data_IF_441212109101
#
_entry.id   IF_441212109101
#
_cell.length_a   1.000
_cell.length_b   1.000
_cell.length_c   1.000
_cell.angle_alpha   90.00
_cell.angle_beta   90.00
_cell.angle_gamma   90.00
#
_symmetry.space_group_name_H-M   'P 1'
#
loop_
_entity.id
_entity.type
_entity.pdbx_description
1 polymer ?
#
# COMPACT_ATOMS: atom_id res chain seq x y z
N UNK A 1 10.35 6.98 17.61
CA UNK A 1 9.36 6.48 18.23
C UNK A 1 9.11 4.90 17.91
N UNK A 2 8.53 4.04 19.40
CA UNK A 2 8.37 3.07 19.31
C UNK A 2 6.73 3.10 18.68
N UNK A 3 7.32 1.65 18.14
CA UNK A 3 5.63 1.21 17.07
C UNK A 3 4.59 0.97 18.23
N UNK A 4 3.34 1.57 17.25
CA UNK A 4 2.14 2.17 17.83
C UNK A 4 1.17 0.32 17.52
N UNK A 5 0.87 -0.08 18.32
CA UNK A 5 0.10 -1.79 18.08
C UNK A 5 -1.13 -1.48 17.94
N UNK A 6 -2.16 -1.77 16.55
CA UNK A 6 -3.21 -1.28 16.21
C UNK A 6 -4.33 -2.31 16.62
N UNK A 7 -3.45 -3.36 16.25
CA UNK A 7 -4.21 -4.71 16.34
C UNK A 7 -3.56 -5.85 16.43
N UNK A 8 -3.73 -7.20 17.72
CA UNK A 8 -2.76 -7.77 17.60
C UNK A 8 -3.28 -9.29 17.66
N UNK A 9 -4.19 -10.02 17.13
CA UNK A 9 -4.58 -11.06 16.68
C UNK A 9 -4.11 -12.51 16.20
N UNK A 10 -4.66 -13.52 16.58
CA UNK A 10 -3.59 -14.84 15.69
C UNK A 10 -3.88 -14.71 14.29
N UNK A 11 -5.03 -14.41 13.77
CA UNK A 11 -5.02 -13.86 12.40
C UNK A 11 -4.42 -12.91 11.45
N UNK A 12 -4.42 -11.25 12.65
CA UNK A 12 -4.19 -9.99 11.65
C UNK A 12 -3.53 -9.25 12.36
N UNK A 13 -2.16 -8.98 12.29
CA UNK A 13 -1.71 -7.80 13.16
C UNK A 13 -1.24 -6.43 12.38
N UNK A 14 -1.38 -5.45 13.19
CA UNK A 14 -1.28 -3.70 12.44
C UNK A 14 -0.71 -3.31 13.44
N UNK A 15 0.66 -2.65 12.92
CA UNK A 15 1.17 -1.77 13.67
C UNK A 15 1.14 -0.36 13.19
N UNK A 16 1.37 0.54 13.69
CA UNK A 16 2.14 1.71 12.93
C UNK A 16 3.43 2.27 13.24
N UNK A 17 4.19 2.15 12.78
CA UNK A 17 5.47 2.86 12.87
C UNK A 17 5.88 3.85 12.35
N UNK A 18 5.62 4.66 11.78
CA UNK A 18 5.73 5.88 12.01
C UNK A 18 4.42 6.76 11.18
N UNK A 19 4.05 7.86 11.55
CA UNK A 19 3.12 8.87 11.19
C UNK A 19 3.32 10.31 11.54
N UNK A 20 3.47 10.70 10.41
CA UNK A 20 3.54 12.35 10.69
C UNK A 20 2.00 12.78 9.18
N UNK A 21 2.43 13.71 9.05
CA UNK A 21 1.53 14.58 7.73
C UNK A 21 1.30 14.25 6.60
N UNK A 22 2.92 14.11 6.72
CA UNK A 22 2.99 13.65 5.06
C UNK A 22 3.44 12.33 4.63
N UNK A 23 3.09 11.20 5.87
CA UNK A 23 2.61 10.07 5.52
C UNK A 23 2.70 9.37 7.11
N UNK A 24 1.91 7.93 6.95
CA UNK A 24 2.12 6.95 7.60
C UNK A 24 2.04 5.58 7.08
N UNK A 25 3.07 5.32 7.95
CA UNK A 25 3.40 3.64 7.84
C UNK A 25 3.27 2.92 8.69
N UNK A 26 2.67 1.66 8.29
CA UNK A 26 1.97 0.28 8.93
C UNK A 26 3.46 -0.70 8.84
N UNK A 27 3.63 -1.55 9.39
CA UNK A 27 3.80 -3.05 9.15
C UNK A 27 2.48 -4.00 9.83
N UNK A 28 1.75 -4.47 8.32
CA UNK A 28 0.94 -5.55 8.97
C UNK A 28 1.53 -6.74 8.92
N UNK A 29 0.76 -7.67 8.95
CA UNK A 29 0.37 -9.42 9.56
C UNK A 29 -0.88 -9.71 8.94
N UNK A 30 -1.26 -10.49 8.07
CA UNK A 30 -2.59 -11.49 7.61
C UNK A 30 -1.98 -12.77 7.30
N UNK A 31 -2.71 -13.49 8.34
CA UNK A 31 -3.03 -15.33 7.93
C UNK A 31 -4.02 -15.49 6.40
N UNK A 32 -3.64 -16.47 5.82
CA UNK A 32 -4.67 -16.81 5.03
C UNK A 32 -6.26 -16.81 4.84
N UNK A 33 -6.77 -15.75 4.03
CA UNK A 33 -8.04 -15.66 4.10
C UNK A 33 -8.56 -14.44 4.68
N UNK A 34 -7.76 -13.60 5.14
CA UNK A 34 -7.34 -12.52 5.78
C UNK A 34 -7.31 -11.32 5.01
N UNK A 35 -8.37 -10.41 4.33
CA UNK A 35 -8.88 -9.31 3.50
C UNK A 35 -8.73 -7.64 3.68
N UNK A 36 -8.27 -6.78 2.76
CA UNK A 36 -8.40 -5.39 3.31
C UNK A 36 -9.51 -5.00 3.24
N UNK A 37 -9.98 -3.93 2.86
CA UNK A 37 -11.39 -3.14 2.81
C UNK A 37 -11.73 -3.85 1.48
N UNK A 38 -13.23 -3.62 1.11
CA UNK A 38 -13.59 -3.76 0.42
C UNK A 38 -13.20 -2.98 -1.05
N UNK A 39 -13.44 -3.37 -2.15
CA UNK A 39 -13.36 -2.69 -3.79
C UNK A 39 -13.42 -0.64 -3.27
N UNK A 40 -12.38 0.12 -2.93
CA UNK A 40 -12.65 1.59 -2.46
C UNK A 40 -11.80 2.43 -3.65
N UNK A 41 -11.48 3.47 -3.00
CA UNK A 41 -10.56 4.61 -3.86
C UNK A 41 -10.02 5.50 -2.51
N UNK A 42 -9.37 5.94 -2.80
CA UNK A 42 -8.92 7.25 -2.28
C UNK A 42 -9.05 8.38 -3.03
N UNK A 43 -9.15 9.60 -2.78
CA UNK A 43 -9.32 10.73 -3.24
C UNK A 43 -7.69 11.83 -3.25
N UNK A 44 -7.11 11.24 -2.06
CA UNK A 44 -5.85 12.72 -1.71
C UNK A 44 -4.54 12.28 -2.23
N UNK A 45 -4.45 10.86 -1.79
CA UNK A 45 -3.56 9.98 -1.38
C UNK A 45 -2.89 8.66 -2.38
N UNK A 46 -1.80 8.36 -2.27
CA UNK A 46 -1.15 6.93 -2.91
C UNK A 46 -1.10 6.09 -1.87
N UNK A 47 -1.90 4.92 -1.88
CA UNK A 47 -1.72 3.85 -0.80
C UNK A 47 -0.75 2.86 -1.57
N UNK A 48 0.45 2.78 -1.06
CA UNK A 48 1.26 2.15 -1.45
C UNK A 48 1.81 0.81 -0.18
N UNK A 49 2.75 -0.62 -0.99
CA UNK A 49 2.62 -1.56 -0.61
C UNK A 49 4.57 -2.50 -0.66
N UNK A 50 5.13 -2.72 -0.32
CA UNK A 50 5.88 -3.61 -0.22
C UNK A 50 5.85 -4.17 0.67
N UNK A 51 5.72 -5.68 0.05
CA UNK A 51 5.80 -6.85 0.47
C UNK A 51 7.38 -7.81 1.26
N UNK A 52 7.31 -7.88 2.35
CA UNK A 52 8.26 -8.47 3.02
C UNK A 52 8.38 -9.75 3.04
N UNK A 53 7.37 -10.46 3.23
CA UNK A 53 7.47 -12.30 3.18
C UNK A 53 5.88 -12.32 2.83
N UNK A 54 5.71 -13.66 2.32
CA UNK A 54 4.91 -14.36 1.35
C UNK A 54 4.15 -13.48 0.32
N UNK A 55 2.89 -13.43 0.21
CA UNK A 55 2.09 -13.30 -1.11
C UNK A 55 0.97 -12.36 -1.12
N UNK A 56 1.11 -11.14 -1.69
CA UNK A 56 -0.28 -10.28 -1.76
C UNK A 56 -1.42 -10.71 -3.02
N UNK A 57 -3.11 -10.98 -2.97
CA UNK A 57 -3.33 -10.50 -4.44
C UNK A 57 -4.14 -9.43 -4.01
N UNK A 58 -3.76 -8.59 -5.04
CA UNK A 58 -4.42 -7.13 -5.66
C UNK A 58 -5.74 -7.47 -6.31
N UNK A 59 -6.59 -6.47 -6.23
CA UNK A 59 -7.81 -6.65 -6.78
C UNK A 59 -7.58 -5.39 -7.36
N UNK A 60 -7.27 -4.70 -9.11
CA UNK A 60 -7.42 -3.35 -9.28
C UNK A 60 -8.05 -3.09 -10.36
N UNK A 61 -9.01 -1.45 -10.38
CA UNK A 61 -9.86 -0.70 -10.89
C UNK A 61 -10.77 -1.58 -10.90
N UNK A 62 -12.08 -0.61 -12.42
CA UNK A 62 -13.72 -1.25 -11.73
C UNK A 62 -13.86 -2.48 -12.22
N UNK A 63 -13.09 -3.21 -12.96
CA UNK A 63 -12.72 -4.56 -13.29
C UNK A 63 -12.30 -6.03 -12.48
N UNK A 64 -12.26 -5.51 -11.51
CA UNK A 64 -11.39 -5.86 -10.08
C UNK A 64 -10.13 -6.79 -10.65
N UNK A 65 -9.38 -6.76 -11.30
CA UNK A 65 -8.25 -7.23 -12.09
C UNK A 65 -7.20 -7.47 -10.99
N UNK A 66 -6.99 -8.69 -10.55
CA UNK A 66 -6.35 -9.84 -9.94
C UNK A 66 -5.04 -10.05 -10.46
N UNK A 67 -3.91 -8.96 -9.61
CA UNK A 67 -2.47 -9.43 -9.36
C UNK A 67 -2.02 -10.04 -8.24
N UNK A 68 -1.11 -10.30 -8.38
CA UNK A 68 -0.33 -11.25 -7.14
C UNK A 68 1.34 -10.81 -7.07
N UNK A 69 1.59 -10.48 -5.82
CA UNK A 69 3.07 -10.01 -5.76
C UNK A 69 3.37 -10.26 -4.66
N UNK A 70 4.54 -11.48 -4.63
CA UNK A 70 5.06 -11.67 -3.34
C UNK A 70 6.31 -11.41 -2.87
N UNK A 71 6.91 -11.68 -2.00
CA UNK A 71 8.08 -11.00 -1.32
C UNK A 71 9.36 -10.28 -2.15
N UNK A 72 9.20 -9.21 -1.92
CA UNK A 72 10.45 -8.45 -2.71
C UNK A 72 9.74 -7.06 -3.60
N UNK A 73 8.29 -7.70 -3.95
CA UNK A 73 7.79 -6.71 -5.03
C UNK A 73 7.17 -5.83 -4.10
N UNK A 74 6.91 -4.66 -4.99
CA UNK A 74 5.90 -3.63 -4.51
C UNK A 74 4.89 -3.01 -5.82
N UNK A 75 3.93 -2.55 -4.67
CA UNK A 75 2.68 -1.76 -5.33
C UNK A 75 2.36 -0.36 -5.29
N UNK A 76 2.28 0.54 -5.95
CA UNK A 76 1.40 1.89 -5.40
C UNK A 76 0.33 1.88 -6.51
N UNK A 77 -0.79 3.03 -5.61
CA UNK A 77 -1.92 2.42 -6.05
C UNK A 77 -2.15 4.27 -6.22
N UNK A 78 -2.40 5.03 -6.97
CA UNK A 78 -2.67 6.51 -7.01
C UNK A 78 -4.26 6.95 -6.97
N UNK A 79 -4.25 8.32 -6.35
CA UNK A 79 -5.56 8.62 -6.28
C UNK A 79 -6.25 8.48 -7.52
N UNK A 80 -8.16 8.10 -7.01
CA UNK A 80 -8.78 7.96 -8.37
C UNK A 80 -8.50 6.43 -8.40
N UNK A 81 -7.24 5.12 -8.26
CA UNK A 81 -7.77 3.67 -9.10
C UNK A 81 -8.14 3.29 -8.17
N UNK A 82 -9.70 2.17 -8.13
CA UNK A 82 -10.19 1.70 -7.52
C UNK A 82 -9.18 0.31 -7.38
N UNK A 83 -8.93 -0.02 -5.98
CA UNK A 83 -8.49 -1.44 -4.98
C UNK A 83 -8.74 -2.29 -4.12
N UNK A 84 -8.40 -3.43 -3.72
CA UNK A 84 -8.75 -4.04 -2.73
C UNK A 84 -7.70 -5.10 -2.96
N UNK A 85 -7.25 -5.97 -1.73
CA UNK A 85 -6.22 -6.77 -1.63
C UNK A 85 -6.36 -7.94 -0.41
N UNK A 86 -6.32 -8.83 -0.51
CA UNK A 86 -6.46 -10.42 0.31
C UNK A 86 -5.24 -11.05 0.63
N UNK A 87 -4.86 -11.51 1.36
CA UNK A 87 -3.72 -12.91 1.28
C UNK A 87 -4.72 -14.18 0.67
N UNK A 88 -4.43 -14.10 0.26
CA UNK A 88 -5.25 -15.41 -0.75
C UNK A 88 -4.04 -16.56 -0.84
N UNK A 89 -3.08 -16.38 -0.58
CA UNK A 89 -1.64 -17.51 0.08
C UNK A 89 -1.95 -18.23 0.40
N UNK A 90 -1.78 -19.76 0.68
CA UNK A 90 -1.35 -20.74 1.84
C UNK A 90 -0.58 -20.42 2.88
N UNK A 91 0.18 -19.50 2.91
CA UNK A 91 0.94 -18.68 3.99
C UNK A 91 0.46 -17.76 4.71
N UNK A 92 1.24 -17.12 5.90
CA UNK A 92 0.96 -15.61 6.19
C UNK A 92 1.89 -14.98 5.10
N UNK A 93 1.24 -13.31 5.38
CA UNK A 93 1.83 -12.07 4.52
C UNK A 93 1.82 -11.38 5.94
N UNK A 94 3.31 -10.65 5.21
CA UNK A 94 3.67 -9.78 6.00
C UNK A 94 4.13 -7.98 5.07
N UNK A 95 4.23 -6.99 5.51
CA UNK A 95 3.84 -5.87 4.16
C UNK A 95 4.36 -4.84 4.98
N UNK A 96 5.18 -3.72 4.23
CA UNK A 96 4.68 -2.29 4.90
C UNK A 96 3.68 -1.71 4.02
N UNK A 97 2.41 -0.78 4.61
CA UNK A 97 1.48 0.09 4.07
C UNK A 97 2.24 1.17 4.10
N UNK A 98 1.95 2.26 3.35
CA UNK A 98 2.58 3.92 3.06
C UNK A 98 1.32 4.22 2.43
N UNK A 99 0.83 4.94 3.12
CA UNK A 99 -0.25 6.27 2.57
C UNK A 99 0.32 7.41 3.11
N UNK A 100 0.51 7.90 1.23
CA UNK A 100 1.04 9.46 1.90
C UNK A 100 0.14 10.30 0.49
N UNK A 101 0.00 11.22 0.75
CA UNK A 101 0.15 11.86 2.61
C UNK A 101 -0.54 10.89 3.69
N UNK A 102 -0.65 11.04 4.92
CA UNK A 102 -1.28 10.86 5.64
C UNK A 102 -2.85 10.24 5.81
N UNK A 103 -3.73 11.93 4.95
CA UNK A 103 -4.99 11.87 5.00
C UNK A 103 -6.16 10.97 6.02
N UNK A 104 -5.47 11.10 7.18
CA UNK A 104 -6.41 11.27 8.65
C UNK A 104 -6.27 9.36 8.86
N UNK A 105 -5.18 8.71 8.35
CA UNK A 105 -5.23 7.34 7.91
C UNK A 105 -4.89 6.72 9.60
N UNK A 106 -3.84 6.96 9.69
CA UNK A 106 -3.25 6.40 11.50
C UNK A 106 -4.54 6.54 12.49
N UNK A 107 -5.40 8.01 12.73
CA UNK A 107 -6.34 8.72 13.24
C UNK A 107 -7.19 7.68 13.26
N UNK A 108 -7.98 7.28 11.98
CA UNK A 108 -8.66 6.11 11.58
C UNK A 108 -8.44 4.53 12.05
N UNK A 109 -7.36 4.37 12.03
CA UNK A 109 -6.88 3.07 12.43
C UNK A 109 -6.95 2.89 14.18
N UNK A 110 -6.74 3.82 14.45
CA UNK A 110 -7.28 4.16 16.14
C UNK A 110 -8.65 4.25 16.87
N UNK A 111 -9.21 4.19 15.51
CA UNK A 111 -11.17 4.63 15.69
C UNK A 111 -11.23 2.97 15.34
N UNK A 112 -10.68 2.47 14.39
CA UNK A 112 -11.20 0.86 14.35
C UNK A 112 -10.74 0.12 15.75
N UNK A 113 -9.69 0.54 16.07
CA UNK A 113 -9.45 -0.36 17.51
C UNK A 113 -9.81 0.04 18.48
N UNK A 114 -10.67 1.16 18.60
CA UNK A 114 -11.61 1.68 19.51
C UNK A 114 -13.04 1.18 19.55
N UNK A 115 -13.04 0.85 17.98
CA UNK A 115 -14.50 0.28 18.36
C UNK A 115 -15.39 1.55 18.32
N UNK A 116 -15.07 2.53 17.76
CA UNK A 116 -15.70 3.51 17.00
C UNK A 116 -16.23 3.87 15.89
N UNK A 117 -16.96 5.14 15.09
CA UNK A 117 -16.94 5.25 14.37
C UNK A 117 -15.68 6.33 13.85
N UNK A 118 -15.28 6.04 12.29
CA UNK A 118 -14.08 7.21 11.77
C UNK A 118 -14.23 6.69 10.53
N UNK A 119 -13.87 8.14 10.04
CA UNK A 119 -14.04 8.52 8.37
C UNK A 119 -12.42 8.75 8.28
N UNK A 120 -12.01 8.50 7.14
CA UNK A 120 -11.19 8.82 6.23
C UNK A 120 -11.03 9.35 4.77
N UNK A 121 -9.94 9.02 4.36
CA UNK A 121 -9.64 9.56 2.83
C UNK A 121 -10.08 7.84 2.19
N UNK A 122 -11.36 7.33 2.46
CA UNK A 122 -11.17 6.00 1.82
C UNK A 122 -12.54 6.18 1.77
N UNK A 123 -13.70 5.85 -0.17
CA UNK A 123 -14.73 5.63 -0.55
C UNK A 123 -15.31 4.71 -1.50
N UNK A 124 -16.13 4.40 -1.34
CA UNK A 124 -16.84 3.55 -2.48
C UNK A 124 -16.25 3.61 -3.91
N UNK A 125 -16.46 2.88 -4.37
CA UNK A 125 -16.11 2.58 -6.01
C UNK A 125 -17.26 3.73 -6.85
N UNK A 126 -16.65 4.76 -7.14
CA UNK A 126 -17.18 5.98 -8.43
C UNK A 126 -17.77 5.43 -9.61
N UNK A 127 -18.96 6.09 -9.64
CA UNK A 127 -19.90 5.26 -11.16
C UNK A 127 -19.61 5.36 -11.78
N UNK A 128 -18.47 6.19 -12.12
CA UNK A 128 -17.50 5.96 -13.90
C UNK A 128 -16.47 4.91 -13.13
N UNK A 129 -16.46 4.31 -12.64
CA UNK A 129 -15.05 3.13 -12.02
C UNK A 129 -13.96 3.59 -11.87
N UNK A 130 -13.96 5.22 -11.85
CA UNK A 130 -12.78 5.31 -11.54
C UNK A 130 -11.24 5.62 -12.53
N UNK A 131 -10.20 5.81 -11.95
CA UNK A 131 -8.81 5.74 -13.14
C UNK A 131 -8.48 3.94 -13.31
N UNK A 132 -8.23 3.95 -14.90
CA UNK A 132 -7.54 2.44 -15.15
C UNK A 132 -6.60 2.18 -14.06
N UNK A 133 -6.40 0.79 -14.28
CA UNK A 133 -5.87 0.40 -13.16
C UNK A 133 -4.18 0.37 -13.82
N UNK A 134 -3.79 0.31 -14.91
CA UNK A 134 -2.70 0.56 -15.81
C UNK A 134 -2.01 1.85 -15.25
N UNK A 135 -2.72 2.72 -14.38
CA UNK A 135 -2.01 3.68 -13.70
C UNK A 135 -1.45 3.33 -12.13
N UNK A 136 -1.92 2.20 -11.41
CA UNK A 136 -0.86 1.39 -10.61
C UNK A 136 0.59 0.86 -10.83
N UNK A 137 1.56 1.39 -10.36
CA UNK A 137 2.55 0.66 -9.78
C UNK A 137 2.67 -0.49 -9.89
N UNK A 138 3.00 -1.74 -10.53
CA UNK A 138 3.47 -2.63 -9.84
C UNK A 138 4.91 -3.13 -10.02
N UNK A 139 5.80 -3.20 -9.61
CA UNK A 139 7.06 -3.89 -9.58
C UNK A 139 7.04 -5.51 -8.81
N UNK A 140 6.90 -6.28 -9.84
CA UNK A 140 7.52 -8.06 -9.35
C UNK A 140 8.68 -8.20 -8.64
N UNK A 141 8.83 -9.00 -7.68
CA UNK A 141 10.09 -9.20 -6.89
C UNK A 141 11.30 -9.62 -7.76
N UNK A 142 12.39 -9.00 -7.82
CA UNK A 142 13.92 -9.02 -8.23
C UNK A 142 14.00 -7.71 -9.57
N UNK A 143 12.13 -7.64 -9.84
CA UNK A 143 12.39 -6.31 -11.05
C UNK A 143 13.13 -4.88 -10.91
N UNK A 144 13.25 -4.66 -10.19
CA UNK A 144 14.12 -3.60 -9.43
C UNK A 144 14.94 -2.98 -10.35
N UNK A 145 15.63 -2.04 -10.30
CA UNK A 145 17.37 -2.01 -10.44
C UNK A 145 18.39 -1.74 -9.39
N UNK A 146 19.04 -2.71 -9.68
CA UNK A 146 20.40 -3.28 -8.19
C UNK A 146 20.98 -1.75 -8.84
N UNK A 147 21.04 -1.14 -7.41
CA UNK A 147 21.92 0.14 -7.43
C UNK A 147 23.26 -0.59 -6.71
N UNK A 148 24.39 -0.37 -7.44
CA UNK A 148 25.97 -0.68 -6.85
C UNK A 148 26.13 0.15 -6.18
N UNK A 149 25.19 0.73 -4.72
CA UNK A 149 25.28 1.45 -3.60
C UNK A 149 25.34 0.33 -2.18
N UNK A 150 26.54 0.00 -1.49
CA UNK A 150 26.44 -0.28 0.08
C UNK A 150 25.27 0.29 0.88
N UNK A 151 24.17 -0.59 1.01
CA UNK A 151 23.08 0.22 1.34
C UNK A 151 21.85 0.80 1.47
N UNK A 152 22.13 0.66 -0.15
CA UNK A 152 20.59 2.22 -0.45
C UNK A 152 20.69 1.85 -1.74
N UNK A 153 19.04 2.04 -2.30
CA UNK A 153 18.30 2.19 -4.17
C UNK A 153 17.61 3.82 -3.79
N UNK A 154 17.58 4.52 -4.27
CA UNK A 154 17.10 5.25 -5.19
C UNK A 154 16.74 5.60 -6.41
N UNK A 155 15.86 6.19 -7.07
CA UNK A 155 15.88 6.50 -8.14
C UNK A 155 16.05 7.98 -8.66
N UNK A 156 16.41 8.55 -9.54
CA UNK A 156 16.03 9.77 -10.37
C UNK A 156 15.12 9.65 -10.99
N UNK A 157 14.59 10.44 -11.75
CA UNK A 157 13.57 10.46 -12.63
C UNK A 157 13.57 11.08 -13.76
N UNK A 158 14.80 11.35 -14.70
CA UNK A 158 15.36 11.60 -15.58
C UNK A 158 15.06 11.39 -16.73
N UNK A 159 14.66 10.11 -17.19
CA UNK A 159 14.89 9.25 -18.32
C UNK A 159 13.25 9.17 -18.48
N UNK A 160 12.77 9.81 -19.69
CA UNK A 160 11.61 10.04 -20.11
C UNK A 160 11.11 8.79 -20.97
N UNK A 161 9.23 8.75 -20.40
CA UNK A 161 8.52 7.88 -21.21
C UNK A 161 7.37 7.45 -20.44
N UNK A 162 6.59 8.07 -20.78
CA UNK A 162 5.12 8.30 -19.91
C UNK A 162 4.81 8.88 -18.93
N UNK A 163 4.21 10.43 -19.41
CA UNK A 163 3.61 11.50 -18.93
C UNK A 163 4.08 11.38 -17.19
N UNK A 164 4.37 12.36 -16.86
CA UNK A 164 4.87 13.70 -15.82
C UNK A 164 3.34 14.41 -15.42
N UNK A 165 3.19 13.53 -13.89
CA UNK A 165 2.22 14.76 -13.40
C UNK A 165 3.06 15.80 -12.29
N UNK A 166 2.40 17.27 -12.57
CA UNK A 166 3.30 18.53 -11.73
C UNK A 166 3.64 18.01 -9.98
N UNK A 167 3.01 17.25 -9.50
CA UNK A 167 3.05 16.83 -8.27
C UNK A 167 3.63 15.49 -7.80
N UNK A 168 4.61 15.07 -8.68
CA UNK A 168 4.99 13.53 -8.24
C UNK A 168 6.15 13.54 -7.51
N UNK A 169 6.63 14.33 -6.31
CA UNK A 169 8.14 14.65 -6.37
C UNK A 169 7.90 12.76 -5.67
N UNK A 170 7.96 11.70 -5.35
CA UNK A 170 7.78 10.46 -4.43
C UNK A 170 9.04 9.42 -4.70
N UNK A 171 10.59 9.86 -4.11
CA UNK A 171 11.01 8.78 -4.96
C UNK A 171 10.98 7.78 -3.60
N UNK A 172 10.53 6.24 -3.99
CA UNK A 172 10.10 5.62 -3.12
C UNK A 172 11.77 4.77 -2.74
N UNK A 173 12.57 4.99 -2.02
CA UNK A 173 13.65 3.93 -1.73
C UNK A 173 13.06 2.71 -0.44
N UNK A 174 13.51 1.29 -1.24
CA UNK A 174 12.97 0.20 -0.28
C UNK A 174 14.28 0.11 0.26
N UNK A 175 14.35 -0.19 1.76
CA UNK A 175 15.20 -0.86 2.33
C UNK A 175 15.49 -2.51 2.43
N UNK A 176 16.65 -2.94 1.70
CA UNK A 176 16.51 -4.54 2.41
C UNK A 176 17.26 -4.46 3.79
N UNK A 177 16.75 -4.81 4.38
CA UNK A 177 17.65 -5.88 5.77
C UNK A 177 18.35 -6.61 5.45
#
# INVERSE_FOLDING_TARGET
MTPETISDTPTRNVLILAEDEDITITWTRFSHGERGPDLHVHHEHTDAFYVLDGELTFELGPQSEAIRVGAGGFVAIPPHVGHSFVNASGADARWLNFHAPDCGFAGFLRTLRAGTPGTWDSFGMPADGGLPPDRAIVMPPGKGHEMPLPGFVVRDDTDAGWFTHPHANGVVAVLRT
#
